data_IF_706389020346
#
_entry.id   IF_706389020346
#
_cell.length_a   1.000
_cell.length_b   1.000
_cell.length_c   1.000
_cell.angle_alpha   90.00
_cell.angle_beta   90.00
_cell.angle_gamma   90.00
#
_symmetry.space_group_name_H-M   'P 1'
#
loop_
_entity.id
_entity.type
_entity.pdbx_description
1 polymer ?
#
# COMPACT_ATOMS: atom_id res chain seq x y z
N UNK A 1 21.19 6.91 -22.85
CA UNK A 1 20.29 6.70 -21.53
C UNK A 1 19.70 7.95 -21.23
N UNK A 2 18.59 8.40 -20.78
CA UNK A 2 17.92 9.27 -20.19
C UNK A 2 18.58 9.95 -19.07
N UNK A 3 18.28 10.80 -19.06
CA UNK A 3 18.73 11.83 -17.49
C UNK A 3 18.39 11.33 -15.94
N UNK A 4 17.38 10.10 -16.18
CA UNK A 4 16.90 9.76 -14.82
C UNK A 4 16.48 8.19 -15.30
N UNK A 5 17.60 8.00 -16.27
CA UNK A 5 17.55 6.20 -16.13
C UNK A 5 18.25 5.39 -14.98
N UNK A 6 17.57 5.05 -14.38
CA UNK A 6 17.67 3.79 -12.92
C UNK A 6 19.33 2.90 -13.52
N UNK A 7 20.02 2.62 -12.65
CA UNK A 7 20.98 1.28 -13.40
C UNK A 7 19.95 -0.02 -13.22
N UNK A 8 19.29 -0.22 -12.60
CA UNK A 8 17.98 -1.30 -12.35
C UNK A 8 17.45 -1.59 -14.13
N UNK A 9 17.02 -0.48 -14.55
CA UNK A 9 16.55 -0.22 -15.97
C UNK A 9 17.09 -0.18 -17.22
N UNK A 10 18.89 -0.01 -17.23
CA UNK A 10 19.32 0.18 -18.08
C UNK A 10 19.46 -1.36 -19.25
N UNK A 11 19.55 -1.90 -18.93
CA UNK A 11 19.70 -3.38 -19.91
C UNK A 11 17.71 -3.82 -20.06
N UNK A 12 17.12 -3.09 -19.88
CA UNK A 12 15.57 -3.50 -20.69
C UNK A 12 15.57 -3.02 -21.50
N UNK A 13 15.73 -3.98 -22.95
CA UNK A 13 15.29 -4.20 -24.11
C UNK A 13 14.17 -4.38 -24.43
N UNK A 14 13.41 -5.39 -23.85
CA UNK A 14 11.76 -4.94 -24.61
C UNK A 14 10.89 -4.73 -23.74
N UNK A 15 9.61 -4.35 -24.45
CA UNK A 15 8.24 -4.06 -23.24
C UNK A 15 7.88 -4.94 -22.65
N UNK A 16 8.18 -6.49 -22.79
CA UNK A 16 7.94 -7.13 -21.58
C UNK A 16 9.12 -7.35 -20.47
N UNK A 17 10.04 -7.06 -20.94
CA UNK A 17 11.00 -6.54 -19.74
C UNK A 17 10.46 -5.98 -19.11
N UNK A 18 10.31 -4.60 -19.50
CA UNK A 18 9.61 -3.43 -18.82
C UNK A 18 8.79 -3.20 -17.59
N UNK A 19 7.22 -4.56 -18.44
CA UNK A 19 6.18 -4.69 -17.61
C UNK A 19 6.84 -5.54 -16.42
N UNK A 20 7.58 -6.57 -16.52
CA UNK A 20 7.98 -7.77 -15.66
C UNK A 20 8.66 -6.88 -14.51
N UNK A 21 9.36 -5.54 -14.63
CA UNK A 21 9.80 -5.05 -13.78
C UNK A 21 8.65 -3.91 -12.94
N UNK A 22 8.06 -3.12 -13.72
CA UNK A 22 7.07 -2.66 -12.88
C UNK A 22 6.05 -3.58 -12.25
N UNK A 23 5.65 -4.49 -12.53
CA UNK A 23 4.93 -5.29 -11.79
C UNK A 23 5.92 -5.46 -10.37
N UNK A 24 7.24 -5.92 -10.66
CA UNK A 24 8.25 -6.82 -9.55
C UNK A 24 8.16 -5.44 -8.54
N UNK A 25 8.50 -4.36 -9.21
CA UNK A 25 8.90 -3.12 -8.34
C UNK A 25 7.42 -2.74 -7.99
N UNK A 26 6.49 -3.07 -8.22
CA UNK A 26 5.01 -2.22 -7.79
C UNK A 26 4.76 -3.29 -6.64
N UNK A 27 5.04 -4.69 -6.57
CA UNK A 27 5.10 -6.05 -5.66
C UNK A 27 6.27 -5.55 -4.39
N UNK A 28 7.19 -5.32 -5.10
CA UNK A 28 8.25 -4.72 -3.77
C UNK A 28 7.95 -3.83 -3.07
N UNK A 29 7.17 -2.32 -3.67
CA UNK A 29 6.63 -1.45 -2.94
C UNK A 29 5.90 -1.30 -1.94
N UNK A 30 5.18 -2.00 -2.61
CA UNK A 30 3.65 -2.64 -1.80
C UNK A 30 3.35 -3.81 -0.97
N UNK A 31 4.74 -4.01 -1.00
CA UNK A 31 5.06 -5.32 0.10
C UNK A 31 5.85 -4.63 1.26
N UNK A 32 6.31 -3.68 0.48
CA UNK A 32 7.99 -2.45 2.42
C UNK A 32 6.62 -1.84 2.78
N UNK A 33 5.24 -1.19 1.97
CA UNK A 33 4.43 -0.35 2.48
C UNK A 33 3.63 -1.19 3.73
N UNK A 34 2.95 -2.42 3.41
CA UNK A 34 2.50 -3.43 3.88
C UNK A 34 2.91 -3.86 5.13
N UNK A 35 4.52 -3.78 5.30
CA UNK A 35 5.22 -4.09 6.39
C UNK A 35 5.39 -3.38 7.26
N UNK A 36 5.66 -1.75 6.25
CA UNK A 36 6.09 -0.69 7.72
C UNK A 36 4.83 -0.13 8.45
N UNK A 37 3.79 -0.38 7.63
CA UNK A 37 2.06 -0.35 8.42
C UNK A 37 2.02 -1.24 9.32
N UNK A 38 1.99 -2.94 9.24
CA UNK A 38 1.74 -3.56 10.21
C UNK A 38 3.04 -4.31 11.54
N UNK A 39 4.19 -3.02 11.14
CA UNK A 39 4.86 -2.69 12.00
C UNK A 39 4.73 -1.51 13.24
N UNK A 40 4.05 -0.11 12.74
CA UNK A 40 3.50 0.80 13.44
C UNK A 40 2.26 0.35 14.10
N UNK A 41 1.34 -1.01 13.61
CA UNK A 41 0.62 -1.12 14.64
C UNK A 41 1.05 -1.73 15.62
N UNK A 42 2.40 -3.05 15.32
CA UNK A 42 2.70 -3.35 16.64
C UNK A 42 3.20 -2.66 17.88
N UNK A 43 3.89 -1.40 17.04
CA UNK A 43 4.82 -0.62 17.92
C UNK A 43 3.17 0.36 18.89
N UNK A 44 2.12 0.30 18.16
CA UNK A 44 1.04 0.87 18.81
C UNK A 44 0.24 0.27 19.99
N UNK A 45 0.22 -1.40 19.91
CA UNK A 45 -0.20 -2.21 20.56
C UNK A 45 1.32 -2.43 21.88
N UNK A 46 2.03 -2.40 21.59
CA UNK A 46 2.77 -2.36 22.66
C UNK A 46 3.00 -1.17 23.31
N UNK A 47 2.54 0.55 22.89
CA UNK A 47 2.65 1.46 24.33
C UNK A 47 1.30 1.21 24.91
N UNK A 48 0.38 0.57 23.73
CA UNK A 48 -1.38 0.56 24.54
C UNK A 48 -1.82 -0.71 24.72
N UNK A 49 -1.48 -1.76 26.07
CA UNK A 49 -1.88 -2.79 25.88
C UNK A 49 -3.08 -3.10 26.33
N UNK A 50 -3.74 -2.07 26.65
CA UNK A 50 -5.11 -2.56 27.02
C UNK A 50 -5.95 -2.04 26.71
N UNK A 51 -5.45 -1.37 25.27
CA UNK A 51 -6.68 -0.82 24.32
C UNK A 51 -6.69 -1.82 22.98
N UNK A 52 -8.31 -2.32 22.89
CA UNK A 52 -8.18 -2.65 22.04
C UNK A 52 -8.72 -1.66 20.34
N UNK A 53 -7.41 -1.74 19.32
CA UNK A 53 -7.54 -1.23 17.92
C UNK A 53 -8.35 -1.63 17.44
N UNK A 54 -9.30 -0.89 16.81
CA UNK A 54 -10.31 -1.26 15.51
C UNK A 54 -9.76 -0.84 14.28
N UNK A 55 -8.93 -1.43 13.65
CA UNK A 55 -8.27 -1.67 12.23
C UNK A 55 -9.51 -1.88 10.96
N UNK A 56 -10.85 -1.89 11.40
CA UNK A 56 -11.59 -2.24 10.19
C UNK A 56 -11.33 -1.07 9.18
N UNK A 57 -11.01 0.25 9.67
CA UNK A 57 -10.84 1.87 8.64
C UNK A 57 -9.54 1.72 7.92
N UNK A 58 -9.06 0.67 8.11
CA UNK A 58 -7.59 0.34 6.95
C UNK A 58 -7.97 -0.55 5.81
N UNK A 59 -9.19 -0.51 5.57
CA UNK A 59 -9.38 -0.93 4.59
C UNK A 59 -9.47 0.21 3.06
N UNK A 60 -9.26 -0.38 2.13
CA UNK A 60 -8.75 0.08 0.76
C UNK A 60 -9.49 1.61 0.40
N UNK A 61 -10.82 1.23 0.44
CA UNK A 61 -12.15 1.72 0.22
C UNK A 61 -12.87 2.41 1.38
N UNK A 62 -12.11 2.93 2.59
CA UNK A 62 -12.30 3.06 3.84
C UNK A 62 -11.47 4.64 4.45
N UNK A 63 -12.07 5.70 4.92
CA UNK A 63 -11.70 6.39 5.87
C UNK A 63 -11.61 6.35 6.93
N UNK A 64 -11.33 7.04 7.94
CA UNK A 64 -11.97 7.59 9.24
C UNK A 64 -11.89 9.48 9.51
N UNK A 65 -13.08 9.61 8.93
CA UNK A 65 -13.73 10.74 9.68
C UNK A 65 -14.44 11.41 10.88
N UNK A 66 -13.75 12.63 11.55
CA UNK A 66 -14.52 12.04 12.84
C UNK A 66 -14.52 11.30 14.05
N UNK A 67 -13.82 10.17 13.87
CA UNK A 67 -13.35 9.08 14.60
C UNK A 67 -14.78 7.92 14.13
N UNK A 68 -15.22 8.10 13.06
CA UNK A 68 -16.28 7.16 12.57
C UNK A 68 -15.42 6.61 11.09
N UNK A 69 -15.50 5.54 11.29
CA UNK A 69 -15.34 4.60 9.53
C UNK A 69 -15.59 4.49 8.85
N UNK A 70 -15.98 5.59 7.69
CA UNK A 70 -16.54 5.38 5.91
C UNK A 70 -16.22 5.00 4.85
N UNK A 71 -17.39 4.67 4.18
CA UNK A 71 -16.93 5.02 2.70
C UNK A 71 -17.04 5.92 2.27
N UNK A 72 -16.24 6.32 1.75
CA UNK A 72 -15.84 8.00 1.50
C UNK A 72 -16.77 8.13 -0.17
N UNK A 73 -17.34 8.80 -0.68
CA UNK A 73 -18.86 9.08 -1.78
C UNK A 73 -18.35 8.41 -3.12
N UNK A 74 -16.96 8.78 -3.31
CA UNK A 74 -15.96 8.40 -4.49
C UNK A 74 -15.80 6.77 -4.41
N UNK A 75 -15.97 5.94 -3.40
CA UNK A 75 -15.51 4.77 -3.31
C UNK A 75 -17.25 4.13 -2.97
N UNK A 76 -18.03 4.52 -3.11
CA UNK A 76 -19.81 3.54 -2.88
C UNK A 76 -20.14 3.17 -4.20
N UNK A 77 -20.07 1.68 -4.03
CA UNK A 77 -20.23 1.19 -5.50
C UNK A 77 -19.38 0.55 -6.56
N UNK A 78 -17.81 0.74 -5.69
CA UNK A 78 -16.80 0.02 -5.96
C UNK A 78 -16.55 -0.93 -5.23
N UNK A 79 -16.24 -2.37 -6.15
CA UNK A 79 -15.76 -3.26 -5.70
C UNK A 79 -14.14 -3.60 -5.85
N UNK A 80 -12.95 -3.81 -5.04
CA UNK A 80 -11.79 -4.15 -5.25
C UNK A 80 -12.10 -5.62 -4.82
N UNK A 81 -11.38 -6.63 -6.58
CA UNK A 81 -11.46 -8.18 -6.64
C UNK A 81 -10.49 -7.82 -5.27
N UNK A 82 -10.59 -8.78 -4.19
CA UNK A 82 -9.20 -9.38 -3.24
C UNK A 82 -8.26 -9.59 -4.04
#
# INVERSE_FOLDING_TARGET
>A
PAADETESTRDLATRVELVAWVKKLGGEVFNGVKHGWRNAIAQLKIVNPEVEFNLQGMGVLREVVDGQIIVPEKYKGMDIDE
#
